data_IF_751426703390
#
_entry.id   IF_751426703390
#
_cell.length_a   1.000
_cell.length_b   1.000
_cell.length_c   1.000
_cell.angle_alpha   90.00
_cell.angle_beta   90.00
_cell.angle_gamma   90.00
#
_symmetry.space_group_name_H-M   'P 1'
#
loop_
_entity.id
_entity.type
_entity.pdbx_description
1 polymer ?
#
# COMPACT_ATOMS: atom_id res chain seq x y z
N UNK A 1 -3.84 0.31 11.12
CA UNK A 1 -2.27 -0.48 11.00
C UNK A 1 -2.02 -1.11 12.07
N UNK A 2 -1.08 -1.96 12.25
CA UNK A 2 -0.58 -3.54 13.10
C UNK A 2 1.05 -2.93 13.50
N UNK A 3 1.14 -3.23 14.74
CA UNK A 3 2.78 -2.75 14.90
C UNK A 3 2.96 -2.93 16.47
N UNK A 4 4.17 -3.99 16.61
CA UNK A 4 4.13 -3.96 18.22
C UNK A 4 5.29 -2.25 19.05
N UNK A 5 4.52 -1.71 19.24
CA UNK A 5 5.27 -0.01 19.10
C UNK A 5 6.21 -0.06 20.17
N UNK A 6 5.74 -0.95 21.52
CA UNK A 6 6.76 -0.91 22.53
C UNK A 6 7.70 -2.60 22.76
N UNK A 7 7.79 -3.27 21.73
CA UNK A 7 8.60 -4.41 21.71
C UNK A 7 8.19 -5.61 22.50
N UNK A 8 6.90 -5.81 22.87
CA UNK A 8 6.55 -6.40 23.98
C UNK A 8 6.31 -8.23 23.44
N UNK A 9 6.14 -7.67 21.95
CA UNK A 9 5.63 -9.49 21.47
C UNK A 9 4.62 -9.53 20.71
N UNK A 10 3.60 -8.54 21.09
CA UNK A 10 2.15 -8.44 21.13
C UNK A 10 1.62 -7.33 19.89
N UNK A 11 1.30 -7.73 18.59
CA UNK A 11 1.06 -6.65 17.57
C UNK A 11 0.19 -5.27 18.41
N UNK A 12 0.16 -4.55 18.34
CA UNK A 12 -0.81 -3.08 18.56
C UNK A 12 -1.41 -2.63 17.10
N UNK A 13 -2.47 -1.61 17.58
CA UNK A 13 -3.15 -0.91 16.60
C UNK A 13 -3.04 0.26 16.43
N UNK A 14 -2.80 0.83 15.18
CA UNK A 14 -3.53 2.51 15.64
C UNK A 14 -4.41 2.24 14.24
N UNK A 15 -5.32 3.17 14.57
CA UNK A 15 -6.94 3.69 13.88
C UNK A 15 -6.47 4.77 13.61
N UNK A 16 -6.07 5.19 12.19
CA UNK A 16 -6.47 6.20 12.14
C UNK A 16 -7.78 6.86 10.79
N UNK A 17 -8.04 7.63 11.44
CA UNK A 17 -9.29 8.49 10.73
C UNK A 17 -9.32 9.87 10.47
N UNK A 18 -10.21 10.40 9.70
CA UNK A 18 -10.48 11.90 9.96
C UNK A 18 -10.58 12.42 11.11
N UNK A 19 -10.03 12.97 11.61
CA UNK A 19 -9.60 13.74 13.22
C UNK A 19 -8.79 12.91 13.63
N UNK A 20 -8.84 12.62 15.42
CA UNK A 20 -7.73 12.42 16.15
C UNK A 20 -7.76 11.04 15.95
N UNK A 21 -6.86 10.98 15.51
CA UNK A 21 -6.41 8.84 15.55
C UNK A 21 -5.95 8.11 16.86
N UNK A 22 -6.23 7.29 16.92
CA UNK A 22 -6.43 6.28 17.94
C UNK A 22 -5.15 5.49 17.97
N UNK A 23 -4.53 5.15 19.40
CA UNK A 23 -3.46 4.04 19.16
C UNK A 23 -4.06 3.21 20.76
N UNK A 24 -4.14 1.54 20.04
CA UNK A 24 -4.36 0.87 21.26
C UNK A 24 -3.79 -0.20 21.72
N UNK A 25 -3.12 -0.39 22.44
CA UNK A 25 -2.46 -1.35 23.07
C UNK A 25 -2.61 -2.64 23.62
N UNK A 26 -2.19 -3.64 22.40
CA UNK A 26 -2.92 -5.56 22.97
C UNK A 26 -1.92 -5.91 24.52
N UNK A 27 -2.97 -6.04 25.10
CA UNK A 27 -2.66 -6.84 26.25
C UNK A 27 -2.14 -8.61 26.34
N UNK A 28 -2.00 -9.01 25.31
CA UNK A 28 -1.78 -10.68 25.18
C UNK A 28 -2.48 -11.30 25.47
N UNK A 29 -3.50 -11.25 25.74
CA UNK A 29 -5.17 -11.84 26.27
C UNK A 29 -6.39 -11.51 25.21
N UNK A 30 -5.86 -10.88 24.07
CA UNK A 30 -7.00 -10.33 22.87
C UNK A 30 -8.19 -9.14 23.14
N UNK A 31 -7.65 -8.97 24.70
CA UNK A 31 -8.09 -6.83 24.76
C UNK A 31 -7.13 -6.36 24.44
N UNK A 32 -7.57 -4.73 24.43
CA UNK A 32 -6.70 -3.67 23.74
C UNK A 32 -7.11 -2.86 25.25
N UNK A 33 -6.05 -1.79 25.07
CA UNK A 33 -6.22 -0.64 26.02
C UNK A 33 -6.25 0.51 25.13
N UNK A 34 -6.85 1.98 25.17
CA UNK A 34 -6.80 2.44 24.62
C UNK A 34 -5.23 3.82 25.24
N UNK A 35 -4.25 3.73 24.74
CA UNK A 35 -2.62 4.21 25.11
C UNK A 35 -3.35 5.86 24.18
N UNK A 36 -4.10 6.05 23.88
CA UNK A 36 -4.07 7.32 22.89
C UNK A 36 -3.53 9.04 23.62
N UNK A 37 -4.25 8.87 24.92
CA UNK A 37 -3.97 10.18 25.77
C UNK A 37 -2.46 9.81 26.64
N UNK A 38 -2.01 10.98 26.36
CA UNK A 38 -0.42 11.01 26.69
C UNK A 38 0.38 10.15 25.97
N UNK A 39 0.34 9.49 24.46
CA UNK A 39 1.26 9.21 23.96
C UNK A 39 2.02 10.17 22.85
N UNK A 40 1.40 11.35 22.76
CA UNK A 40 2.23 12.46 21.82
C UNK A 40 1.32 12.19 20.68
N UNK A 41 0.07 11.41 20.26
CA UNK A 41 -0.18 10.99 19.04
C UNK A 41 -2.03 11.41 19.28
N UNK A 42 -2.50 12.99 20.12
CA UNK A 42 -3.72 13.28 20.19
C UNK A 42 -3.96 14.52 19.02
N UNK A 43 -3.42 14.35 18.42
CA UNK A 43 -3.45 15.92 17.18
C UNK A 43 -4.54 15.61 16.41
N UNK A 44 -5.23 16.50 15.78
CA UNK A 44 -6.21 16.14 14.73
C UNK A 44 -5.37 16.27 13.13
N UNK A 45 -5.87 14.70 12.91
CA UNK A 45 -5.23 14.85 11.28
C UNK A 45 -5.93 14.14 10.51
N UNK A 46 -6.96 15.00 9.69
CA UNK A 46 -8.04 14.04 8.54
C UNK A 46 -6.90 13.20 7.31
N UNK A 47 -6.68 11.95 8.30
CA UNK A 47 -5.50 11.07 7.60
C UNK A 47 -6.30 10.11 7.13
N UNK A 48 -5.49 9.47 5.54
CA UNK A 48 -6.08 8.34 4.89
C UNK A 48 -5.15 7.04 4.63
N UNK A 49 -3.57 7.32 5.44
CA UNK A 49 -2.99 6.78 5.55
C UNK A 49 -1.90 6.62 6.55
N UNK A 50 -1.51 5.23 7.00
CA UNK A 50 -0.66 5.65 8.26
C UNK A 50 0.53 4.30 8.08
N UNK A 51 1.72 4.58 8.34
CA UNK A 51 2.63 3.08 7.83
C UNK A 51 3.47 3.13 9.48
N UNK A 52 4.00 2.02 9.72
CA UNK A 52 5.21 1.41 10.84
C UNK A 52 6.09 1.44 10.09
N UNK A 53 7.72 1.58 10.43
CA UNK A 53 9.06 1.29 10.41
C UNK A 53 10.22 2.46 10.64
N UNK A 54 11.24 1.98 11.17
CA UNK A 54 12.26 1.96 12.07
C UNK A 54 13.31 3.19 11.27
N UNK A 55 12.86 4.11 10.47
CA UNK A 55 13.82 5.37 10.08
C UNK A 55 15.07 5.67 10.70
N UNK A 56 15.54 5.32 11.80
CA UNK A 56 16.77 6.43 11.98
C UNK A 56 17.41 4.67 12.88
N UNK A 57 16.67 3.10 12.22
CA UNK A 57 17.60 2.23 12.92
C UNK A 57 17.83 2.10 14.52
N UNK A 58 17.36 2.71 15.16
CA UNK A 58 17.25 2.36 16.76
C UNK A 58 16.56 1.41 17.66
N UNK A 59 16.07 0.42 16.24
CA UNK A 59 15.28 -0.13 17.14
C UNK A 59 13.79 -0.30 17.27
N UNK A 60 13.13 0.83 17.33
CA UNK A 60 11.90 1.03 17.91
C UNK A 60 10.76 1.84 16.71
N UNK A 61 9.52 1.27 16.11
CA UNK A 61 8.86 1.64 15.47
C UNK A 61 8.77 3.18 15.63
N UNK A 62 8.65 3.80 14.30
CA UNK A 62 8.34 4.96 13.81
C UNK A 62 6.50 5.37 13.22
N UNK A 63 6.26 6.09 13.48
CA UNK A 63 4.85 6.32 12.71
C UNK A 63 4.78 7.50 11.54
N UNK A 64 4.44 7.10 10.58
CA UNK A 64 4.42 8.05 9.35
C UNK A 64 2.29 8.48 9.33
N UNK A 65 1.94 9.41 9.52
CA UNK A 65 0.91 9.53 8.83
C UNK A 65 0.52 10.47 7.70
N UNK A 66 -0.13 10.09 6.78
CA UNK A 66 -0.74 10.82 5.63
C UNK A 66 -1.84 11.41 6.18
N UNK A 67 -1.84 13.12 5.80
CA UNK A 67 -2.84 13.92 5.04
C UNK A 67 -3.57 14.17 4.15
N UNK A 68 -4.87 13.97 4.11
CA UNK A 68 -5.62 14.00 3.03
C UNK A 68 -6.41 15.38 2.75
N UNK A 69 -7.44 15.43 3.77
CA UNK A 69 -8.12 17.13 3.89
C UNK A 69 -7.17 17.46 4.81
N UNK A 70 -7.58 18.78 4.36
CA UNK A 70 -6.61 20.51 5.27
C UNK A 70 -7.25 19.91 6.71
N UNK A 71 -6.42 20.17 7.44
CA UNK A 71 -6.56 19.96 9.27
C UNK A 71 -7.84 21.25 9.59
N UNK A 72 -7.56 22.31 9.21
CA UNK A 72 -9.07 23.15 9.76
C UNK A 72 -10.11 22.93 9.39
N UNK A 73 -10.29 21.68 8.79
CA UNK A 73 -11.62 21.71 8.38
C UNK A 73 -11.94 19.95 9.32
N UNK A 74 -12.90 20.47 9.87
CA UNK A 74 -14.08 19.38 10.73
C UNK A 74 -14.93 18.50 10.22
N UNK A 75 -14.32 17.73 9.23
CA UNK A 75 -15.16 17.15 8.22
C UNK A 75 -16.57 16.46 9.40
N UNK A 76 -17.04 16.61 10.33
CA UNK A 76 -18.12 15.82 11.40
C UNK A 76 -18.96 17.36 11.94
N UNK A 77 -18.38 18.41 11.17
CA UNK A 77 -19.22 19.47 11.56
C UNK A 77 -18.43 20.97 10.53
N UNK A 78 -18.68 20.66 9.53
CA UNK A 78 -18.47 21.53 8.19
C UNK A 78 -18.70 22.75 8.34
N UNK A 79 -18.05 23.75 8.10
CA UNK A 79 -18.68 25.14 8.23
C UNK A 79 -18.67 25.61 6.95
N UNK A 80 -18.08 24.65 5.88
CA UNK A 80 -17.65 25.38 4.51
C UNK A 80 -17.56 24.06 3.67
N UNK A 81 -18.67 24.61 2.49
CA UNK A 81 -18.19 23.16 1.27
C UNK A 81 -17.28 23.94 0.15
N UNK A 82 -16.78 24.86 0.68
CA UNK A 82 -14.92 24.56 0.14
C UNK A 82 -13.60 24.01 0.74
N UNK A 83 -14.11 23.26 1.18
CA UNK A 83 -12.50 21.51 1.27
C UNK A 83 -12.52 20.72 0.65
N UNK A 84 -12.59 20.83 -0.93
CA UNK A 84 -12.04 19.92 -1.99
C UNK A 84 -10.81 20.46 -2.81
N UNK A 85 -10.26 19.64 -3.45
CA UNK A 85 -8.78 19.85 -4.19
C UNK A 85 -9.12 21.24 -5.20
N UNK A 86 -8.06 21.77 -5.04
CA UNK A 86 -7.88 23.07 -6.04
C UNK A 86 -7.73 22.67 -7.51
N UNK A 87 -7.31 21.61 -7.58
CA UNK A 87 -6.74 20.95 -8.58
C UNK A 87 -7.09 19.60 -9.02
N UNK A 88 -7.25 19.10 -10.11
CA UNK A 88 -7.63 17.59 -10.34
C UNK A 88 -6.49 16.85 -10.63
N UNK A 89 -5.01 17.62 -10.72
CA UNK A 89 -3.39 17.46 -11.35
C UNK A 89 -2.71 18.06 -10.73
N UNK A 90 -2.70 18.57 -9.69
CA UNK A 90 -1.69 19.20 -9.05
C UNK A 90 -2.06 20.21 -7.96
N UNK A 91 -2.58 19.33 -6.72
CA UNK A 91 -3.46 19.93 -6.00
C UNK A 91 -2.18 20.09 -4.66
N UNK A 92 -2.08 20.98 -4.13
CA UNK A 92 -0.98 21.59 -2.55
C UNK A 92 -2.14 21.93 -1.66
N UNK A 93 -3.44 21.52 -1.70
CA UNK A 93 -4.10 22.38 -0.73
C UNK A 93 -4.61 21.09 0.44
N UNK A 94 -4.17 20.39 0.42
CA UNK A 94 -4.64 19.19 1.08
C UNK A 94 -4.23 19.36 2.48
N UNK A 95 -4.18 17.88 3.58
CA UNK A 95 -3.41 18.09 4.93
C UNK A 95 -2.45 17.65 4.79
N UNK A 96 -1.34 18.18 6.23
CA UNK A 96 -0.40 17.93 5.68
C UNK A 96 0.43 16.42 6.84
N UNK A 97 1.60 15.89 5.84
CA UNK A 97 2.24 14.71 6.45
C UNK A 97 2.98 14.73 7.71
N UNK A 98 2.72 13.38 8.87
CA UNK A 98 3.04 13.30 9.94
C UNK A 98 4.25 12.88 9.94
N UNK A 99 5.30 12.63 10.44
CA UNK A 99 6.26 12.19 11.17
C UNK A 99 6.65 11.62 12.56
N UNK A 100 6.46 10.86 13.33
CA UNK A 100 6.01 10.74 14.43
C UNK A 100 7.72 9.66 15.22
N UNK A 101 8.58 10.02 15.49
CA UNK A 101 9.46 8.90 16.39
C UNK A 101 9.12 8.81 16.89
N UNK A 102 9.52 7.54 17.77
CA UNK A 102 9.24 6.35 18.83
C UNK A 102 10.16 6.34 19.94
N UNK A 103 10.04 6.52 21.46
CA UNK A 103 10.44 7.05 22.10
C UNK A 103 10.96 6.03 23.08
N UNK A 104 10.03 4.33 22.75
CA UNK A 104 10.98 3.48 23.47
C UNK A 104 10.15 3.40 24.54
N UNK A 105 9.41 4.23 25.49
CA UNK A 105 8.66 4.03 26.41
C UNK A 105 7.20 4.56 26.12
N UNK A 106 6.57 3.86 24.76
CA UNK A 106 4.75 4.32 24.28
C UNK A 106 5.00 5.98 24.41
N UNK A 107 5.63 6.17 24.22
CA UNK A 107 5.64 8.07 23.43
C UNK A 107 6.25 8.63 22.45
N UNK A 108 5.62 9.48 22.05
CA UNK A 108 5.89 9.59 20.53
C UNK A 108 6.42 11.08 20.37
N UNK A 109 6.52 11.65 18.96
CA UNK A 109 7.42 13.01 19.60
C UNK A 109 7.30 13.69 17.77
N UNK A 110 6.37 14.47 17.24
CA UNK A 110 6.66 15.27 16.29
C UNK A 110 7.91 15.57 15.24
N UNK A 111 8.70 15.20 14.59
CA UNK A 111 9.70 15.30 13.84
C UNK A 111 9.62 15.92 12.76
N UNK A 112 7.99 16.18 12.01
CA UNK A 112 7.88 15.81 10.81
C UNK A 112 8.59 17.33 10.16
N UNK A 113 8.83 18.55 10.67
CA UNK A 113 9.57 19.57 10.30
C UNK A 113 11.26 19.91 10.13
N UNK A 114 11.64 18.71 11.72
CA UNK A 114 13.24 18.06 11.29
C UNK A 114 14.06 17.50 10.12
N UNK A 115 12.56 16.44 9.79
CA UNK A 115 13.41 15.93 9.25
C UNK A 115 12.49 15.84 7.20
N UNK A 116 12.48 17.20 7.48
CA UNK A 116 11.58 17.69 5.86
C UNK A 116 10.24 17.09 5.13
N UNK A 117 9.06 16.49 6.07
CA UNK A 117 8.10 16.32 5.97
C UNK A 117 7.04 18.09 5.99
N UNK A 118 7.08 18.74 5.38
CA UNK A 118 6.23 20.26 5.05
C UNK A 118 5.39 20.08 4.12
N UNK A 119 5.08 19.33 2.83
CA UNK A 119 4.22 19.25 1.71
C UNK A 119 2.58 18.75 2.61
N UNK A 120 1.77 19.84 1.71
CA UNK A 120 0.21 19.51 1.94
C UNK A 120 -0.58 18.83 0.51
N UNK A 121 -0.04 17.41 0.62
CA UNK A 121 -0.62 16.99 -0.74
C UNK A 121 -1.94 16.46 -0.27
N UNK A 122 -2.57 15.60 -1.29
CA UNK A 122 -3.74 15.04 -1.16
C UNK A 122 -3.26 13.76 -0.74
N UNK A 123 -2.35 13.17 0.45
CA UNK A 123 -1.44 11.92 0.20
C UNK A 123 -3.06 10.92 0.70
N UNK A 124 -2.62 9.84 -0.12
CA UNK A 124 -3.55 8.99 0.11
C UNK A 124 -3.18 8.05 0.55
N UNK A 125 -1.82 6.93 0.15
CA UNK A 125 -1.30 5.83 0.29
C UNK A 125 0.47 6.11 0.66
N UNK A 126 0.88 5.00 1.39
CA UNK A 126 2.37 4.90 1.49
C UNK A 126 2.91 3.51 1.51
N UNK A 127 3.92 3.72 1.56
CA UNK A 127 4.85 2.43 2.19
C UNK A 127 6.09 2.87 1.83
N UNK A 128 6.55 1.74 3.06
CA UNK A 128 8.08 2.02 3.43
C UNK A 128 9.21 0.81 3.14
N UNK A 129 10.30 1.45 2.50
CA UNK A 129 11.51 0.32 1.86
C UNK A 129 12.40 0.93 1.46
N UNK A 130 13.83 -0.02 1.40
CA UNK A 130 14.91 0.70 0.79
C UNK A 130 14.49 0.64 -0.48
N UNK A 131 14.60 1.73 -1.41
CA UNK A 131 14.22 1.68 -2.72
C UNK A 131 15.67 2.35 -4.16
N UNK A 132 16.96 2.83 -2.93
CA UNK A 132 17.82 3.09 -3.56
C UNK A 132 18.99 2.35 -2.99
N UNK A 133 18.85 1.21 -2.28
CA UNK A 133 19.80 0.26 -1.98
C UNK A 133 20.83 0.40 -1.09
N UNK A 134 20.89 1.69 -0.19
CA UNK A 134 21.38 2.27 1.04
C UNK A 134 21.21 1.75 1.75
N UNK A 135 20.65 0.86 1.95
CA UNK A 135 19.80 -0.10 3.12
C UNK A 135 18.41 0.62 4.43
N UNK A 136 18.72 1.51 4.21
CA UNK A 136 17.84 3.04 4.94
C UNK A 136 16.63 2.84 4.04
N UNK A 137 15.63 2.38 5.36
CA UNK A 137 13.99 2.65 4.36
C UNK A 137 13.67 4.02 4.34
N UNK A 138 13.04 4.05 2.70
CA UNK A 138 12.76 5.20 2.53
C UNK A 138 11.18 5.09 2.36
N UNK A 139 10.39 6.24 1.50
CA UNK A 139 8.66 6.39 2.33
C UNK A 139 8.54 6.69 0.85
N UNK A 140 7.36 5.67 -0.08
CA UNK A 140 7.01 6.29 -1.22
C UNK A 140 5.41 6.55 -1.01
N UNK A 141 5.26 7.28 -1.25
CA UNK A 141 3.73 8.31 -0.89
C UNK A 141 2.88 8.48 -2.79
N UNK A 142 1.91 7.81 -2.73
CA UNK A 142 0.86 7.99 -3.34
C UNK A 142 -0.51 9.63 -3.10
N UNK A 143 -0.06 10.41 -4.05
CA UNK A 143 -0.97 11.56 -3.82
C UNK A 143 -2.07 11.37 -4.76
N UNK A 144 -3.62 11.38 -4.08
CA UNK A 144 -4.76 12.20 -4.94
C UNK A 144 -4.74 13.20 -5.60
N UNK A 145 -4.56 13.47 -6.85
CA UNK A 145 -4.80 14.74 -7.95
C UNK A 145 -3.24 15.21 -7.61
N UNK A 146 -2.48 14.38 -7.21
CA UNK A 146 -1.45 15.30 -7.65
C UNK A 146 -0.29 13.60 -7.92
N UNK A 147 1.30 14.02 -8.14
CA UNK A 147 2.01 12.99 -8.61
C UNK A 147 3.04 12.58 -7.42
N UNK A 148 3.21 11.01 -7.69
CA UNK A 148 3.78 10.43 -6.52
C UNK A 148 5.04 10.64 -6.20
N UNK A 149 5.59 11.09 -5.13
CA UNK A 149 6.77 10.71 -4.34
C UNK A 149 7.54 10.17 -3.65
N UNK A 150 8.71 9.86 -4.04
CA UNK A 150 9.75 8.92 -3.34
C UNK A 150 10.40 10.08 -2.89
N UNK A 151 10.15 9.99 -0.70
CA UNK A 151 10.92 10.70 -0.02
C UNK A 151 12.35 9.73 0.40
N UNK A 152 13.20 9.76 0.33
CA UNK A 152 14.76 9.52 0.35
C UNK A 152 15.27 10.10 1.36
N UNK A 153 15.33 8.74 2.53
CA UNK A 153 15.80 8.46 3.78
C UNK A 153 17.41 8.63 3.74
N UNK A 154 17.85 9.93 4.32
CA UNK A 154 19.26 10.40 3.98
C UNK A 154 19.82 10.28 5.71
N UNK A 155 20.32 8.57 6.08
CA UNK A 155 20.62 8.06 6.77
C UNK A 155 20.06 8.20 8.48
N UNK A 156 18.62 8.44 8.13
CA UNK A 156 17.58 8.76 9.68
C UNK A 156 18.58 9.89 10.21
N UNK A 157 18.84 11.16 9.50
CA UNK A 157 18.63 12.38 9.72
C UNK A 157 17.99 13.20 9.06
N UNK A 158 16.80 13.09 7.92
CA UNK A 158 15.69 13.65 7.41
C UNK A 158 15.48 12.98 6.14
N UNK A 159 14.36 13.39 5.26
CA UNK A 159 14.32 12.63 3.74
C UNK A 159 14.66 13.94 3.14
N UNK A 160 14.19 13.38 1.96
CA UNK A 160 14.51 14.41 0.63
C UNK A 160 13.76 13.71 -0.44
N UNK A 161 12.92 14.30 -0.84
CA UNK A 161 12.45 14.10 -2.24
C UNK A 161 13.09 14.08 -3.19
N UNK A 162 12.88 12.84 -3.46
CA UNK A 162 13.82 12.20 -4.71
C UNK A 162 13.19 12.81 -6.44
N UNK A 163 14.30 13.94 -6.67
CA UNK A 163 14.13 14.41 -7.87
C UNK A 163 14.41 13.77 -9.25
N UNK A 164 13.98 13.73 -10.94
CA UNK A 164 14.37 13.68 -11.89
C UNK A 164 14.29 11.80 -11.84
N UNK A 165 13.60 11.06 -11.29
CA UNK A 165 13.64 9.69 -11.10
C UNK A 165 12.14 9.27 -11.82
N UNK A 166 11.41 10.35 -12.46
CA UNK A 166 10.09 9.35 -13.91
C UNK A 166 8.85 9.27 -13.19
N UNK A 167 9.05 9.88 -11.40
CA UNK A 167 7.64 9.78 -10.62
C UNK A 167 6.57 11.06 -11.21
N UNK A 168 6.99 12.26 -11.73
CA UNK A 168 6.74 13.74 -11.40
C UNK A 168 5.97 14.28 -12.47
N UNK A 169 6.08 13.68 -13.65
CA UNK A 169 5.27 13.74 -15.39
C UNK A 169 4.04 12.94 -15.22
N UNK A 170 4.12 11.99 -14.72
CA UNK A 170 3.25 10.56 -14.87
C UNK A 170 2.26 10.45 -14.30
N UNK A 171 2.64 10.92 -13.21
CA UNK A 171 0.91 10.16 -12.15
C UNK A 171 0.18 11.20 -11.76
N UNK A 172 -0.86 11.06 -11.52
CA UNK A 172 -2.42 12.01 -11.71
C UNK A 172 -2.90 11.94 -10.37
N UNK A 173 -3.20 10.49 -9.99
CA UNK A 173 -4.39 10.35 -8.85
C UNK A 173 -4.01 8.95 -8.29
N UNK A 174 -3.11 8.83 -7.38
CA UNK A 174 -2.72 7.83 -7.05
C UNK A 174 -3.63 7.42 -5.56
N UNK A 175 -4.19 6.49 -5.88
CA UNK A 175 -4.96 5.99 -4.79
C UNK A 175 -4.27 4.86 -3.69
N UNK A 176 -3.34 4.26 -4.29
CA UNK A 176 -2.80 2.92 -3.25
C UNK A 176 -1.05 2.71 -3.84
N UNK A 177 -0.68 2.00 -3.01
CA UNK A 177 0.67 1.73 -3.17
C UNK A 177 0.87 0.22 -2.92
N UNK A 178 1.28 -0.55 -4.05
CA UNK A 178 1.28 -1.90 -3.67
C UNK A 178 2.69 -2.63 -4.48
N UNK A 179 3.71 -3.12 -2.96
CA UNK A 179 4.94 -3.52 -3.36
C UNK A 179 4.68 -4.91 -3.72
N UNK A 180 5.49 -5.05 -4.52
CA UNK A 180 5.49 -6.67 -5.52
C UNK A 180 7.13 -6.64 -6.50
N UNK A 181 7.52 -7.74 -6.84
CA UNK A 181 7.92 -8.31 -7.68
C UNK A 181 8.06 -8.93 -8.86
N UNK A 182 7.48 -8.14 -10.45
CA UNK A 182 7.27 -8.39 -11.70
C UNK A 182 8.79 -8.52 -12.36
N UNK A 183 10.11 -8.97 -11.64
CA UNK A 183 10.92 -8.54 -12.48
C UNK A 183 12.07 -9.76 -11.89
N UNK A 184 11.11 -10.94 -11.63
CA UNK A 184 12.21 -11.94 -11.38
C UNK A 184 13.06 -12.00 -10.37
N UNK A 185 12.60 -11.24 -9.36
CA UNK A 185 13.43 -11.48 -7.86
C UNK A 185 14.63 -10.13 -8.17
N UNK A 186 14.72 -9.46 -9.46
CA UNK A 186 16.04 -8.19 -9.49
C UNK A 186 15.72 -7.27 -9.01
N UNK A 187 14.49 -7.09 -9.41
CA UNK A 187 14.04 -5.47 -9.11
C UNK A 187 12.79 -5.38 -8.09
N UNK A 188 12.83 -4.90 -7.00
CA UNK A 188 11.66 -4.07 -6.49
C UNK A 188 10.52 -3.20 -7.74
N UNK A 189 9.06 -3.44 -7.58
CA UNK A 189 7.86 -2.52 -8.40
C UNK A 189 7.05 -1.86 -7.52
N UNK A 190 6.68 -0.80 -7.35
CA UNK A 190 5.35 -0.29 -6.84
C UNK A 190 4.32 -0.63 -8.16
N UNK A 191 2.83 -0.71 -7.87
CA UNK A 191 1.35 -0.35 -8.33
C UNK A 191 0.93 0.78 -7.77
N UNK A 192 0.44 1.59 -8.54
CA UNK A 192 -0.35 2.64 -7.97
C UNK A 192 -1.38 2.76 -9.00
N UNK A 193 -2.42 3.06 -8.19
CA UNK A 193 -3.89 2.87 -8.76
C UNK A 193 -4.18 4.43 -9.24
N UNK A 194 -5.20 4.59 -10.53
CA UNK A 194 -5.55 6.37 -10.88
C UNK A 194 -6.80 5.93 -11.09
N UNK A 195 -7.43 6.70 -11.55
CA UNK A 195 -8.69 7.15 -11.78
C UNK A 195 -8.79 6.68 -13.72
N UNK A 196 -9.66 5.61 -13.74
CA UNK A 196 -10.10 5.64 -15.47
C UNK A 196 -11.24 5.32 -15.83
N UNK A 197 -12.32 6.11 -16.30
CA UNK A 197 -13.26 6.12 -17.48
C UNK A 197 -13.30 6.22 -18.92
N UNK A 198 -13.43 5.41 -19.74
CA UNK A 198 -13.02 5.44 -21.10
C UNK A 198 -14.21 6.07 -21.55
N UNK A 199 -13.86 6.97 -22.26
CA UNK A 199 -14.79 8.46 -23.29
C UNK A 199 -14.84 9.53 -22.72
N UNK A 200 -14.42 9.70 -21.13
CA UNK A 200 -14.50 11.11 -20.21
C UNK A 200 -12.90 11.09 -20.08
N UNK A 201 -12.31 10.24 -18.67
CA UNK A 201 -10.59 10.52 -18.00
C UNK A 201 -10.65 8.90 -18.62
N UNK A 202 -8.54 9.09 -18.89
CA UNK A 202 -8.16 8.05 -18.80
C UNK A 202 -6.46 8.29 -18.19
N UNK A 203 -6.64 8.50 -16.91
CA UNK A 203 -4.72 8.77 -16.14
C UNK A 203 -4.19 7.14 -16.31
N UNK A 204 -5.12 6.13 -16.32
CA UNK A 204 -4.17 4.67 -16.50
C UNK A 204 -3.36 4.35 -15.11
N UNK A 205 -3.46 3.41 -14.36
CA UNK A 205 -2.81 2.99 -13.38
C UNK A 205 -1.44 2.61 -13.56
N UNK A 206 -0.88 2.67 -12.64
CA UNK A 206 1.21 2.60 -12.92
C UNK A 206 1.67 1.91 -12.03
N UNK A 207 2.88 0.92 -12.96
CA UNK A 207 3.51 -0.10 -12.73
C UNK A 207 5.09 0.50 -12.88
N UNK A 208 5.24 1.26 -11.57
CA UNK A 208 7.02 1.44 -11.67
C UNK A 208 8.32 0.77 -11.29
N UNK A 209 8.95 0.15 -12.41
CA UNK A 209 10.01 -0.84 -11.78
C UNK A 209 11.38 0.18 -11.59
N UNK A 210 11.87 -0.25 -10.19
CA UNK A 210 12.62 0.43 -9.68
C UNK A 210 13.95 0.11 -10.55
N UNK A 211 15.07 0.93 -10.70
CA UNK A 211 15.83 1.04 -10.89
C UNK A 211 17.48 1.79 -10.67
N UNK A 212 16.79 2.64 -9.18
CA UNK A 212 17.42 3.56 -8.57
C UNK A 212 18.94 2.99 -7.77
N UNK A 213 18.95 2.02 -7.61
CA UNK A 213 20.48 0.53 -7.11
C UNK A 213 21.26 1.11 -8.07
N UNK A 214 20.54 1.24 -9.75
CA UNK A 214 21.76 1.16 -10.77
C UNK A 214 22.25 2.53 -11.54
N UNK A 215 21.70 3.38 -10.51
CA UNK A 215 21.34 5.01 -10.99
C UNK A 215 20.09 5.21 -12.27
N UNK A 216 19.17 4.34 -12.34
CA UNK A 216 18.45 4.26 -13.12
C UNK A 216 17.14 4.81 -12.67
N UNK A 217 15.98 5.26 -13.47
CA UNK A 217 15.03 5.79 -12.80
C UNK A 217 14.05 4.91 -12.41
N UNK A 218 12.86 5.12 -11.90
CA UNK A 218 11.13 4.08 -11.82
C UNK A 218 10.73 4.21 -12.85
N UNK A 219 11.16 3.57 -13.74
CA UNK A 219 10.55 3.03 -15.35
C UNK A 219 8.51 2.76 -14.92
N UNK A 220 7.86 3.59 -15.92
CA UNK A 220 6.57 2.89 -15.73
C UNK A 220 6.31 1.83 -17.14
N UNK A 221 6.15 0.66 -16.94
CA UNK A 221 5.54 -0.36 -17.67
C UNK A 221 4.18 -0.66 -17.78
N UNK A 222 3.60 -0.21 -16.92
CA UNK A 222 1.61 -0.71 -16.67
C UNK A 222 1.48 -0.11 -18.03
N UNK A 223 0.47 -1.50 -18.73
CA UNK A 223 0.21 -1.83 -20.29
C UNK A 223 -0.90 -2.35 -20.10
N UNK A 224 -2.19 -2.24 -21.03
CA UNK A 224 -3.40 -3.02 -21.35
C UNK A 224 -4.19 -3.26 -19.83
N UNK A 225 -4.18 -4.57 -19.60
CA UNK A 225 -5.27 -4.58 -18.71
C UNK A 225 -4.92 -4.12 -17.02
N UNK A 226 -3.22 -3.95 -17.15
CA UNK A 226 -3.02 -3.39 -16.14
C UNK A 226 -3.00 -1.90 -16.08
N UNK A 227 -3.03 -1.54 -16.62
CA UNK A 227 -3.62 0.01 -17.01
C UNK A 227 -4.47 0.51 -16.86
N UNK A 228 -5.44 -0.32 -17.68
CA UNK A 228 -6.95 -0.36 -17.30
C UNK A 228 -7.81 -0.60 -16.33
N UNK A 229 -8.14 -0.47 -15.12
CA UNK A 229 -8.62 -1.21 -14.18
C UNK A 229 -9.72 -0.86 -13.88
N UNK A 230 -9.92 0.71 -14.84
CA UNK A 230 -11.36 1.71 -14.15
C UNK A 230 -10.93 2.34 -12.97
N UNK A 231 -12.07 2.84 -12.12
CA UNK A 231 -12.01 3.90 -11.02
C UNK A 231 -11.03 2.64 -9.85
N UNK A 232 -9.95 2.62 -10.14
CA UNK A 232 -9.47 1.69 -9.05
C UNK A 232 -9.12 2.22 -7.55
N UNK A 233 -9.21 1.32 -6.57
CA UNK A 233 -8.95 1.77 -5.21
C UNK A 233 -7.70 0.99 -4.76
N UNK A 234 -8.11 0.41 -4.00
CA UNK A 234 -6.65 -0.67 -3.23
C UNK A 234 -6.09 -2.00 -4.20
N UNK A 235 -5.01 -2.11 -3.79
CA UNK A 235 -4.50 -3.39 -4.59
C UNK A 235 -3.55 -4.00 -3.87
N UNK A 236 -3.33 -5.59 -4.05
CA UNK A 236 -2.43 -6.12 -3.51
C UNK A 236 -1.21 -6.87 -4.57
N UNK A 237 -0.13 -7.03 -4.46
CA UNK A 237 0.72 -8.44 -5.33
C UNK A 237 0.26 -9.75 -4.42
N UNK A 238 0.41 -10.51 -4.95
CA UNK A 238 0.64 -12.20 -4.22
C UNK A 238 0.14 -13.34 -5.66
N UNK A 239 0.96 -14.32 -5.18
CA UNK A 239 1.72 -15.27 -6.36
C UNK A 239 -0.04 -16.18 -5.73
N UNK A 240 -1.15 -15.91 -6.59
CA UNK A 240 -2.82 -16.67 -6.23
C UNK A 240 -2.15 -18.06 -6.69
N UNK A 241 -1.94 -18.13 -7.56
CA UNK A 241 -1.46 -19.78 -8.89
C UNK A 241 -0.49 -20.19 -8.13
N UNK A 242 0.37 -20.13 -7.47
CA UNK A 242 1.72 -20.07 -7.01
C UNK A 242 2.65 -20.53 -7.85
N UNK A 243 2.23 -20.16 -9.31
CA UNK A 243 3.49 -20.56 -10.13
C UNK A 243 4.72 -20.18 -10.16
N UNK A 244 5.28 -19.08 -8.94
CA UNK A 244 6.28 -17.91 -8.78
C UNK A 244 6.28 -16.95 -9.47
N UNK A 245 5.43 -16.33 -10.01
CA UNK A 245 5.07 -15.13 -10.44
C UNK A 245 4.05 -14.54 -9.69
N UNK A 246 4.30 -13.15 -9.15
CA UNK A 246 3.43 -12.16 -8.42
C UNK A 246 2.11 -12.08 -9.11
N UNK A 247 1.20 -12.37 -9.14
CA UNK A 247 -0.41 -11.07 -9.54
C UNK A 247 -0.23 -10.53 -9.39
N UNK A 248 -1.68 -9.95 -9.61
CA UNK A 248 -2.12 -8.72 -9.24
C UNK A 248 -4.20 -8.28 -8.81
N UNK A 249 -4.30 -8.23 -7.84
CA UNK A 249 -5.44 -7.90 -7.52
C UNK A 249 -6.14 -6.19 -7.53
N UNK A 250 -7.14 -5.83 -7.85
CA UNK A 250 -6.98 -4.31 -8.15
C UNK A 250 -9.09 -4.17 -7.65
N UNK A 251 -9.12 -3.55 -6.82
CA UNK A 251 -10.25 -3.20 -6.56
C UNK A 251 -10.61 -2.07 -7.04
N UNK A 252 -11.95 -2.01 -7.44
CA UNK A 252 -12.59 -0.77 -8.31
C UNK A 252 -14.07 -0.59 -8.27
N UNK A 253 -14.51 0.68 -8.28
CA UNK A 253 -15.85 1.32 -8.17
C UNK A 253 -16.07 2.61 -7.07
N UNK A 254 -16.78 3.74 -7.45
CA UNK A 254 -16.86 4.66 -6.59
C UNK A 254 -17.53 4.83 -6.12
N UNK A 255 -19.11 5.36 -7.21
CA UNK A 255 -20.66 5.45 -6.14
C UNK A 255 -21.46 5.05 -7.32
N UNK A 256 -21.97 3.53 -6.00
CA UNK A 256 -23.14 2.74 -6.93
C UNK A 256 -24.36 3.42 -6.65
N UNK A 257 -25.36 3.82 -7.91
CA UNK A 257 -26.67 4.21 -7.48
C UNK A 257 -27.77 3.70 -8.74
N UNK A 258 -28.11 4.42 -9.62
CA UNK A 258 -28.50 4.04 -10.53
C UNK A 258 -27.95 3.21 -11.70
N UNK A 259 -28.19 2.16 -12.35
CA UNK A 259 -27.09 1.33 -13.22
C UNK A 259 -27.34 2.27 -14.96
N UNK A 260 -28.09 2.84 -14.71
CA UNK A 260 -28.58 3.74 -16.28
C UNK A 260 -28.34 5.08 -16.20
N UNK A 261 -28.35 5.59 -14.90
CA UNK A 261 -28.05 7.24 -15.33
C UNK A 261 -26.46 7.37 -14.77
N UNK A 262 -25.81 8.11 -15.47
CA UNK A 262 -24.35 8.44 -15.28
C UNK A 262 -23.71 9.94 -15.20
N UNK A 263 -22.96 9.78 -13.76
CA UNK A 263 -22.73 11.44 -13.13
C UNK A 263 -21.53 11.71 -14.38
N UNK A 264 -20.81 11.17 -14.80
CA UNK A 264 -19.55 11.27 -15.25
C UNK A 264 -19.91 12.76 -16.57
N UNK A 265 -20.58 13.06 -17.13
CA UNK A 265 -20.67 14.37 -17.99
C UNK A 265 -20.72 15.39 -17.06
N UNK A 266 -21.00 15.16 -15.72
CA UNK A 266 -21.08 16.61 -15.29
C UNK A 266 -19.36 16.24 -14.34
N UNK A 267 -19.33 15.41 -14.38
CA UNK A 267 -17.56 15.35 -13.59
C UNK A 267 -16.62 16.20 -14.46
N UNK A 268 -16.86 15.73 -15.60
CA UNK A 268 -15.88 16.19 -16.89
C UNK A 268 -16.42 17.63 -16.88
N UNK A 269 -16.96 18.16 -16.59
CA UNK A 269 -17.37 19.48 -16.33
C UNK A 269 -16.70 20.38 -15.12
N UNK A 270 -16.84 19.37 -14.09
CA UNK A 270 -16.22 19.80 -13.12
C UNK A 270 -14.69 20.10 -13.10
N UNK A 271 -14.41 19.18 -13.42
CA UNK A 271 -12.83 18.49 -13.68
C UNK A 271 -11.75 20.01 -14.94
N UNK A 272 -12.86 20.04 -15.70
CA UNK A 272 -12.58 21.30 -17.10
C UNK A 272 -12.54 22.57 -16.43
N UNK A 273 -13.37 22.80 -15.14
CA UNK A 273 -13.96 24.12 -14.96
C UNK A 273 -12.67 24.68 -14.56
N UNK A 274 -12.23 25.95 -15.04
CA UNK A 274 -11.45 27.25 -13.82
C UNK A 274 -11.95 27.67 -13.11
N UNK A 275 -10.69 28.03 -12.03
CA UNK A 275 -11.34 29.28 -10.67
C UNK A 275 -11.78 28.09 -9.60
N UNK A 276 -12.72 28.76 -8.61
CA UNK A 276 -13.20 27.50 -7.41
C UNK A 276 -13.83 26.80 -7.33
N UNK A 277 -14.56 26.26 -9.23
CA UNK A 277 -15.51 25.22 -8.97
C UNK A 277 -14.76 23.80 -8.48
N UNK A 278 -13.50 23.73 -8.18
CA UNK A 278 -13.40 22.21 -8.31
C UNK A 278 -13.12 21.89 -6.39
N UNK A 279 -13.11 23.44 -5.93
CA UNK A 279 -12.74 23.62 -4.69
C UNK A 279 -13.66 23.60 -3.76
N UNK A 280 -14.96 24.20 -4.04
CA UNK A 280 -16.17 23.92 -3.49
C UNK A 280 -17.31 23.22 -4.18
N UNK A 281 -17.74 22.38 -3.14
CA UNK A 281 -18.77 21.14 -3.79
C UNK A 281 -20.41 21.44 -3.69
N UNK A 282 -20.37 23.12 -3.10
CA UNK A 282 -21.78 23.83 -3.26
C UNK A 282 -21.81 23.84 -5.22
N UNK A 283 -21.12 23.91 -5.73
CA UNK A 283 -20.97 24.70 -7.25
C UNK A 283 -20.78 23.24 -8.37
N UNK A 284 -20.92 22.39 -7.36
CA UNK A 284 -20.89 20.97 -8.14
C UNK A 284 -22.14 20.40 -8.19
N UNK A 285 -22.97 20.12 -9.41
CA UNK A 285 -24.74 19.42 -9.79
C UNK A 285 -24.91 18.58 -8.54
N UNK A 286 -25.97 18.70 -8.37
CA UNK A 286 -26.46 17.46 -7.48
C UNK A 286 -26.41 16.15 -8.08
N UNK A 287 -26.00 15.00 -7.47
CA UNK A 287 -25.56 13.82 -8.04
C UNK A 287 -27.21 13.01 -7.93
N UNK A 288 -28.32 13.39 -7.52
CA UNK A 288 -29.33 13.09 -7.08
C UNK A 288 -29.07 11.06 -7.04
N UNK A 289 -29.68 10.34 -8.30
CA UNK A 289 -28.99 9.19 -8.20
C UNK A 289 -28.66 8.40 -9.30
N UNK A 290 -27.50 9.38 -10.22
CA UNK A 290 -26.86 9.05 -10.63
C UNK A 290 -25.29 8.39 -10.28
N UNK A 291 -25.10 7.45 -10.81
CA UNK A 291 -23.91 6.46 -10.64
C UNK A 291 -22.43 7.32 -11.04
N UNK A 292 -21.33 7.16 -10.18
CA UNK A 292 -20.10 8.07 -10.89
C UNK A 292 -19.20 6.28 -10.99
N UNK A 293 -18.77 5.63 -11.61
CA UNK A 293 -17.76 4.84 -12.06
C UNK A 293 -18.73 3.66 -11.28
N UNK A 294 -19.68 3.64 -10.72
CA UNK A 294 -20.76 2.39 -9.70
C UNK A 294 -20.65 1.05 -10.69
N UNK A 295 -20.52 0.12 -9.55
CA UNK A 295 -20.68 -1.14 -10.59
C UNK A 295 -19.62 -1.59 -11.42
N UNK A 296 -18.24 -1.43 -11.22
CA UNK A 296 -17.58 -1.96 -11.42
C UNK A 296 -16.88 -2.63 -10.54
N UNK A 297 -16.16 -3.79 -11.54
CA UNK A 297 -15.88 -5.20 -10.89
C UNK A 297 -14.37 -5.54 -10.36
N UNK A 298 -13.83 -5.89 -9.63
CA UNK A 298 -12.71 -6.44 -9.17
C UNK A 298 -11.97 -7.08 -9.84
N UNK A 299 -10.78 -6.79 -10.30
CA UNK A 299 -9.66 -7.42 -11.47
C UNK A 299 -8.78 -8.50 -10.70
N UNK A 300 -9.03 -9.36 -11.06
CA UNK A 300 -7.82 -10.45 -10.85
C UNK A 300 -6.92 -10.56 -11.77
N UNK A 301 -5.61 -9.86 -11.90
CA UNK A 301 -4.56 -10.40 -12.77
C UNK A 301 -3.40 -10.89 -12.86
N UNK A 302 -3.52 -12.39 -13.29
CA UNK A 302 -2.48 -13.46 -13.63
C UNK A 302 -1.12 -12.77 -14.00
N UNK A 303 0.07 -12.95 -13.64
CA UNK A 303 0.96 -12.55 -14.30
C UNK A 303 1.29 -13.87 -15.20
N UNK A 304 1.38 -13.86 -16.67
CA UNK A 304 1.29 -14.75 -17.38
C UNK A 304 3.41 -14.93 -17.85
N UNK A 305 4.04 -14.25 -16.79
CA UNK A 305 5.79 -13.90 -16.98
C UNK A 305 6.59 -13.51 -18.06
N UNK A 306 7.65 -13.42 -18.10
CA UNK A 306 8.57 -12.35 -18.63
C UNK A 306 8.85 -10.76 -17.50
N UNK A 307 10.25 -10.46 -17.82
CA UNK A 307 10.59 -9.38 -17.71
C UNK A 307 9.58 -8.11 -17.97
N UNK A 308 8.61 -7.35 -17.40
CA UNK A 308 7.56 -6.59 -18.13
C UNK A 308 6.00 -6.89 -17.42
N UNK A 309 5.77 -7.85 -16.51
CA UNK A 309 4.89 -8.04 -16.19
C UNK A 309 3.22 -8.36 -16.67
N UNK A 310 3.33 -9.20 -17.90
CA UNK A 310 2.07 -9.67 -18.87
C UNK A 310 0.95 -10.24 -18.12
N UNK A 311 0.30 -9.12 -17.60
CA UNK A 311 -1.31 -9.72 -17.08
C UNK A 311 -1.98 -10.07 -18.16
N UNK A 312 -2.99 -10.90 -17.54
CA UNK A 312 -4.01 -11.07 -18.35
C UNK A 312 -5.21 -11.04 -16.83
N UNK A 313 -5.91 -10.34 -17.26
CA UNK A 313 -7.31 -10.32 -16.33
C UNK A 313 -8.18 -11.44 -16.32
N UNK A 314 -8.64 -12.47 -15.02
CA UNK A 314 -9.32 -13.37 -15.31
C UNK A 314 -10.19 -13.34 -14.07
N UNK A 315 -10.39 -12.42 -13.45
CA UNK A 315 -11.55 -12.57 -12.55
C UNK A 315 -12.90 -12.49 -12.60
N UNK A 316 -13.75 -12.89 -13.88
CA UNK A 316 -14.68 -13.82 -13.91
C UNK A 316 -14.51 -15.14 -14.01
N UNK A 317 -13.29 -15.90 -14.72
CA UNK A 317 -13.26 -17.33 -14.44
C UNK A 317 -12.74 -17.72 -13.32
N UNK A 318 -12.09 -16.91 -12.74
CA UNK A 318 -11.61 -17.76 -10.77
C UNK A 318 -13.16 -17.33 -9.98
N UNK A 319 -13.94 -16.55 -10.55
CA UNK A 319 -15.28 -16.30 -9.57
C UNK A 319 -15.33 -15.60 -8.90
N UNK A 320 -14.36 -14.23 -9.39
CA UNK A 320 -14.13 -13.04 -8.45
C UNK A 320 -15.18 -11.81 -9.87
N UNK A 321 -16.37 -12.14 -9.34
CA UNK A 321 -17.50 -11.34 -10.22
C UNK A 321 -18.67 -9.82 -9.63
N UNK A 322 -18.17 -9.36 -8.37
CA UNK A 322 -19.15 -8.85 -7.43
C UNK A 322 -18.41 -7.48 -8.10
N UNK A 323 -19.85 -6.66 -7.96
CA UNK A 323 -19.82 -5.25 -8.54
C UNK A 323 -20.05 -4.21 -7.46
N UNK A 324 -19.77 -4.55 -6.19
CA UNK A 324 -19.60 -3.45 -5.08
C UNK A 324 -18.75 -2.45 -5.43
N UNK A 325 -18.76 -1.40 -5.07
CA UNK A 325 -18.00 -0.40 -4.72
C UNK A 325 -16.62 -0.73 -3.36
N UNK A 326 -15.57 -1.44 -4.34
CA UNK A 326 -14.36 -1.67 -3.47
C UNK A 326 -13.80 -0.61 -2.93
N UNK A 327 -12.85 -0.50 -2.05
CA UNK A 327 -12.29 0.20 -0.99
C UNK A 327 -10.87 -0.50 -1.07
N UNK A 328 -10.70 -1.42 0.26
CA UNK A 328 -9.40 -2.59 -0.02
C UNK A 328 -9.21 -3.89 0.19
N UNK A 329 -8.20 -3.97 -0.19
CA UNK A 329 -7.71 -5.94 0.01
C UNK A 329 -6.89 -6.22 0.51
N UNK A 330 -6.70 -6.78 1.23
CA UNK A 330 -5.83 -7.54 2.04
C UNK A 330 -5.71 -9.04 1.56
N UNK A 331 -4.28 -9.67 1.47
CA UNK A 331 -3.91 -10.82 1.18
C UNK A 331 -2.98 -11.99 2.04
N UNK A 332 -3.42 -12.95 2.30
CA UNK A 332 -2.56 -13.50 3.43
C UNK A 332 -3.62 -15.31 3.22
N UNK A 333 -2.73 -16.33 3.74
CA UNK A 333 -3.23 -17.61 4.06
C UNK A 333 -4.27 -17.81 4.87
N UNK A 334 -5.11 -17.27 5.08
CA UNK A 334 -6.52 -16.82 6.03
C UNK A 334 -6.82 -18.61 6.51
N UNK A 335 -6.90 -19.56 5.41
CA UNK A 335 -7.38 -20.56 5.86
C UNK A 335 -5.86 -21.50 6.13
N UNK A 336 -4.60 -20.85 6.15
CA UNK A 336 -3.27 -22.27 6.35
C UNK A 336 -3.48 -23.46 5.09
N UNK A 337 -3.91 -23.21 4.31
CA UNK A 337 -3.72 -24.34 3.22
C UNK A 337 -2.72 -24.09 2.14
N UNK A 338 -2.01 -22.79 2.24
CA UNK A 338 -0.76 -23.11 1.53
C UNK A 338 -0.73 -21.88 0.24
N UNK A 339 -2.05 -21.35 0.08
CA UNK A 339 -2.69 -20.55 -0.83
C UNK A 339 -3.12 -19.27 -0.93
N UNK A 340 -2.61 -18.18 -1.20
CA UNK A 340 -2.96 -16.73 -0.78
C UNK A 340 -4.48 -16.65 -1.12
N UNK A 341 -5.32 -16.15 -0.18
CA UNK A 341 -6.65 -15.85 -0.12
C UNK A 341 -6.59 -14.68 -0.10
N UNK A 342 -7.93 -13.86 -0.09
CA UNK A 342 -8.30 -12.21 -0.06
C UNK A 342 -9.06 -11.70 0.23
N UNK A 343 -9.08 -10.85 1.37
CA UNK A 343 -10.13 -10.06 1.33
C UNK A 343 -10.90 -8.62 1.25
N UNK A 344 -11.68 -8.44 0.69
CA UNK A 344 -12.36 -7.08 -0.32
C UNK A 344 -13.06 -6.48 0.67
N UNK A 345 -12.48 -5.60 1.46
CA UNK A 345 -13.65 -4.24 1.84
C UNK A 345 -14.40 -3.22 1.16
N UNK A 346 -15.36 -3.32 0.92
CA UNK A 346 -16.36 -2.61 0.34
C UNK A 346 -17.07 -1.37 1.14
N UNK A 347 -17.13 -0.15 0.26
CA UNK A 347 -18.21 0.70 0.87
C UNK A 347 -19.12 0.45 0.75
N UNK A 348 -20.05 1.11 1.95
CA UNK A 348 -21.71 0.62 2.37
C UNK A 348 -22.11 -0.96 1.48
N UNK A 349 -20.74 -1.97 1.80
CA UNK A 349 -21.40 -3.29 1.40
C UNK A 349 -21.12 -4.45 1.85
N UNK A 350 -20.85 -5.33 2.15
CA UNK A 350 -20.65 -6.16 2.58
C UNK A 350 -18.89 -6.90 2.61
N UNK A 351 -18.43 -7.12 3.50
CA UNK A 351 -17.10 -7.41 3.23
C UNK A 351 -16.87 -8.70 2.62
N UNK A 352 -16.18 -9.21 2.00
CA UNK A 352 -15.78 -10.40 0.95
C UNK A 352 -14.74 -10.97 1.33
N UNK A 353 -14.90 -12.37 1.71
CA UNK A 353 -13.79 -13.23 1.47
C UNK A 353 -13.72 -14.17 0.45
N UNK A 354 -12.80 -14.38 -0.10
CA UNK A 354 -12.68 -15.06 -0.95
C UNK A 354 -11.47 -16.23 -0.73
N UNK A 355 -11.85 -17.93 -0.78
CA UNK A 355 -10.57 -18.72 -0.90
C UNK A 355 -10.44 -19.12 -1.64
N UNK A 356 -9.26 -19.10 -1.63
CA UNK A 356 -8.12 -20.00 -2.71
C UNK A 356 -8.49 -21.40 -2.81
N UNK A 357 -9.04 -22.39 -3.71
CA UNK A 357 -9.30 -23.76 -4.01
C UNK A 357 -8.25 -23.79 -5.21
N UNK A 358 -7.23 -23.22 -5.65
CA UNK A 358 -5.85 -23.38 -6.76
C UNK A 358 -5.20 -24.71 -6.95
N UNK A 359 -3.98 -24.82 -7.72
CA UNK A 359 -3.49 -26.64 -7.53
C UNK A 359 -3.04 -26.78 -6.70
N UNK A 360 -3.30 -27.58 -6.33
CA UNK A 360 -2.57 -28.43 -5.50
C UNK A 360 -1.28 -28.58 -5.17
N UNK A 361 -0.96 -29.07 -6.95
CA UNK A 361 0.48 -29.51 -6.90
C UNK A 361 1.47 -28.51 -7.24
N UNK A 362 1.45 -27.03 -6.65
CA UNK A 362 1.78 -26.13 -7.02
C UNK A 362 2.64 -26.34 -5.57
N UNK A 363 3.93 -25.95 -5.20
CA UNK A 363 4.74 -25.73 -4.00
C UNK A 363 4.33 -24.51 -3.66
N UNK A 364 4.77 -24.22 -2.14
CA UNK A 364 4.87 -22.85 -1.90
C UNK A 364 6.10 -22.46 -0.51
N UNK A 365 5.94 -21.63 0.30
CA UNK A 365 6.82 -21.27 1.42
C UNK A 365 6.38 -20.34 1.77
N UNK A 366 6.50 -20.44 3.18
CA UNK A 366 6.40 -18.99 4.19
C UNK A 366 7.37 -18.56 5.23
N UNK A 367 7.37 -17.25 5.45
CA UNK A 367 8.15 -17.02 6.64
C UNK A 367 7.76 -15.93 7.04
N UNK A 368 7.76 -16.00 8.39
CA UNK A 368 7.63 -15.26 9.83
C UNK A 368 9.05 -14.78 10.19
N UNK A 369 9.07 -13.60 10.32
CA UNK A 369 10.06 -12.66 10.47
C UNK A 369 9.80 -12.51 12.19
N UNK A 370 11.41 -12.37 13.39
CA UNK A 370 11.08 -11.68 14.61
C UNK A 370 12.13 -11.01 14.43
N UNK A 371 12.31 -9.69 14.69
CA UNK A 371 14.14 -8.93 14.68
C UNK A 371 13.91 -8.50 16.24
N UNK A 372 15.35 -8.39 16.81
CA UNK A 372 15.98 -8.25 17.60
C UNK A 372 16.50 -6.71 17.45
N UNK A 373 17.28 -6.32 16.94
CA UNK A 373 18.19 -4.65 16.59
C UNK A 373 17.08 -4.06 15.81
N UNK A 374 16.35 -4.68 14.73
CA UNK A 374 15.10 -4.09 13.75
C UNK A 374 13.58 -4.12 14.70
N UNK A 375 13.91 -4.22 15.82
CA UNK A 375 12.48 -4.27 16.14
C UNK A 375 11.36 -5.66 16.24
N UNK A 376 10.96 -6.06 16.76
CA UNK A 376 10.21 -7.32 16.70
C UNK A 376 9.68 -7.76 15.70
N UNK A 377 8.73 -6.41 15.06
CA UNK A 377 8.31 -6.69 13.53
C UNK A 377 9.02 -7.18 12.55
N UNK A 378 10.03 -6.34 12.84
CA UNK A 378 11.56 -6.68 11.40
C UNK A 378 10.66 -5.72 10.10
N UNK A 379 9.84 -4.89 10.38
CA UNK A 379 9.56 -4.15 9.00
C UNK A 379 10.57 -3.56 8.19
N UNK A 380 10.63 -3.79 7.48
CA UNK A 380 11.93 -3.21 5.95
C UNK A 380 12.35 -4.51 5.93
N UNK A 381 12.53 -5.33 6.44
CA UNK A 381 13.20 -6.94 6.20
C UNK A 381 12.87 -7.15 4.53
N UNK A 382 14.59 -7.37 3.80
CA UNK A 382 13.93 -7.98 2.17
C UNK A 382 14.65 -9.60 2.67
N UNK A 383 13.14 -10.35 1.83
CA UNK A 383 13.88 -11.61 1.60
C UNK A 383 13.56 -12.25 0.09
N UNK A 384 14.88 -12.80 -0.30
CA UNK A 384 15.31 -13.15 -1.46
C UNK A 384 15.33 -14.72 -1.43
N UNK A 385 14.71 -15.36 -2.37
CA UNK A 385 14.40 -17.03 -2.13
C UNK A 385 15.42 -17.28 -3.84
N UNK A 386 16.05 -18.31 -4.04
CA UNK A 386 16.69 -18.94 -5.39
C UNK A 386 16.53 -20.33 -5.25
N UNK A 387 15.41 -20.37 -6.76
CA UNK A 387 15.29 -21.72 -6.87
C UNK A 387 15.85 -22.00 -8.05
N UNK A 388 16.71 -22.91 -8.24
CA UNK A 388 17.43 -22.73 -9.46
C UNK A 388 17.86 -21.52 -10.53
N UNK A 389 17.16 -21.61 -11.57
CA UNK A 389 17.56 -20.00 -12.25
C UNK A 389 16.20 -19.07 -11.39
N UNK A 390 15.22 -18.83 -11.28
CA UNK A 390 14.77 -18.11 -10.62
C UNK A 390 14.44 -17.45 -9.08
N UNK A 391 14.46 -16.49 -9.03
CA UNK A 391 14.52 -15.83 -8.14
C UNK A 391 13.47 -14.98 -7.60
N UNK A 392 12.99 -14.42 -6.32
CA UNK A 392 12.25 -14.04 -6.26
C UNK A 392 12.11 -13.00 -5.30
N UNK A 393 11.91 -11.91 -4.81
CA UNK A 393 12.23 -10.57 -3.88
C UNK A 393 10.80 -10.46 -2.89
N UNK A 394 10.48 -10.33 -1.72
CA UNK A 394 9.41 -9.30 -1.09
C UNK A 394 10.44 -8.86 0.26
N UNK A 395 9.73 -8.14 0.48
CA UNK A 395 10.00 -6.84 1.32
C UNK A 395 8.56 -7.15 2.36
N UNK A 396 9.00 -7.40 3.63
CA UNK A 396 7.98 -7.40 5.09
C UNK A 396 7.90 -5.64 5.30
N UNK A 397 6.69 -5.75 5.21
CA UNK A 397 5.84 -4.07 5.10
C UNK A 397 5.22 -4.01 6.16
N UNK A 398 4.77 -2.87 6.71
CA UNK A 398 3.54 -2.71 8.03
C UNK A 398 2.14 -2.44 7.28
N UNK A 399 2.49 -1.51 6.29
CA UNK A 399 1.60 -1.24 5.48
C UNK A 399 1.95 -1.60 4.09
N UNK A 400 1.09 -1.43 3.33
CA UNK A 400 0.68 -1.96 1.81
C UNK A 400 -0.38 -1.58 1.26
N UNK A 401 -0.86 -0.98 -0.14
CA UNK A 401 -2.07 -1.01 -0.77
C UNK A 401 -2.41 0.44 0.20
N UNK A 402 -3.83 0.18 -0.19
CA UNK A 402 -4.81 1.57 0.65
C UNK A 402 -5.84 0.83 1.67
N UNK A 403 -6.15 1.54 2.56
CA UNK A 403 -6.40 1.29 3.79
C UNK A 403 -6.66 -0.27 4.28
N UNK A 404 -5.60 -1.17 4.09
CA UNK A 404 -5.53 -2.03 4.35
C UNK A 404 -4.11 -2.86 5.03
N UNK A 405 -4.10 -4.07 5.24
CA UNK A 405 -2.50 -4.29 5.62
C UNK A 405 -2.37 -5.67 5.76
N UNK A 406 -1.50 -6.44 5.05
CA UNK A 406 -2.03 -7.95 4.63
C UNK A 406 -1.37 -8.70 5.92
N UNK A 407 -1.39 -9.93 5.98
CA UNK A 407 -0.81 -10.64 6.99
C UNK A 407 0.39 -10.67 7.30
N UNK A 408 1.06 -10.75 8.11
CA UNK A 408 2.29 -11.03 8.59
C UNK A 408 3.56 -11.93 7.94
N UNK A 409 2.80 -13.25 7.21
CA UNK A 409 3.22 -14.43 6.76
C UNK A 409 3.99 -13.72 5.24
N UNK A 410 5.23 -13.91 4.83
CA UNK A 410 5.68 -13.51 3.80
C UNK A 410 5.80 -14.38 3.08
N UNK A 411 4.50 -14.92 2.07
CA UNK A 411 4.28 -16.00 1.29
C UNK A 411 5.35 -15.79 -0.30
N UNK A 412 5.83 -17.02 -1.18
CA UNK A 412 6.21 -17.41 -1.90
C UNK A 412 5.56 -18.66 -2.26
N UNK A 413 4.95 -18.58 -3.80
CA UNK A 413 4.99 -19.55 -4.25
C UNK A 413 5.91 -20.25 -5.30
N UNK A 414 5.83 -21.60 -5.67
CA UNK A 414 7.10 -22.12 -6.34
C UNK A 414 6.73 -23.39 -7.21
N UNK A 415 5.38 -23.03 -7.65
CA UNK A 415 5.28 -24.17 -8.81
C UNK A 415 5.25 -25.42 -8.23
N UNK A 416 5.23 -26.40 -9.69
CA UNK A 416 5.57 -28.14 -9.41
C UNK A 416 6.82 -28.89 -9.19
N UNK A 417 7.92 -28.34 -9.59
CA UNK A 417 9.10 -28.79 -8.99
C UNK A 417 9.90 -28.09 -8.54
N UNK A 418 9.41 -28.08 -6.95
CA UNK A 418 10.18 -26.86 -5.99
C UNK A 418 11.22 -27.81 -5.16
N UNK A 419 12.37 -28.03 -5.20
CA UNK A 419 13.70 -28.41 -4.84
C UNK A 419 14.59 -27.38 -4.37
N UNK A 420 15.18 -27.48 -3.32
CA UNK A 420 17.01 -26.62 -2.68
C UNK A 420 16.56 -25.20 -3.01
N UNK A 421 15.62 -24.96 -2.29
CA UNK A 421 15.22 -23.15 -2.10
C UNK A 421 16.39 -22.84 -0.72
N UNK A 422 16.62 -21.59 -1.68
CA UNK A 422 17.50 -20.62 -0.54
C UNK A 422 17.01 -19.62 -0.69
N UNK A 423 17.31 -18.84 0.88
CA UNK A 423 17.02 -17.69 1.07
C UNK A 423 18.16 -16.96 1.37
N UNK A 424 18.11 -15.40 1.24
CA UNK A 424 18.64 -14.87 2.00
C UNK A 424 17.59 -13.84 2.74
N UNK A 425 17.61 -13.84 3.62
CA UNK A 425 17.32 -12.00 4.33
C UNK A 425 18.21 -10.94 4.44
N UNK A 426 17.80 -9.85 4.37
CA UNK A 426 18.54 -8.35 4.34
C UNK A 426 17.64 -8.12 5.86
N UNK A 427 18.40 -7.96 6.41
CA UNK A 427 17.31 -7.65 8.08
C UNK A 427 17.83 -6.21 8.08
N UNK A 428 16.60 -5.20 8.63
CA UNK A 428 16.39 -3.40 8.85
C UNK A 428 17.77 -3.28 9.50
N UNK A 429 19.08 -4.13 10.16
CA UNK A 429 19.60 -3.68 10.83
C UNK A 429 21.49 -3.92 10.29
N UNK A 430 20.80 -4.25 9.09
CA UNK A 430 22.39 -4.45 7.81
C UNK A 430 22.44 -5.59 8.26
N UNK A 431 22.48 -6.65 8.86
CA UNK A 431 23.01 -8.23 9.01
C UNK A 431 22.05 -8.90 7.89
N UNK A 432 22.81 -10.42 7.38
CA UNK A 432 22.40 -10.97 6.71
C UNK A 432 22.16 -12.32 6.78
N UNK A 433 21.01 -12.51 6.50
CA UNK A 433 21.35 -14.01 6.80
C UNK A 433 20.67 -15.16 5.77
N UNK A 434 21.76 -16.30 5.55
CA UNK A 434 21.67 -17.22 4.25
C UNK A 434 21.25 -18.11 5.08
N UNK A 435 19.99 -18.96 4.23
CA UNK A 435 19.59 -20.22 4.70
C UNK A 435 19.33 -21.01 3.76
N UNK A 436 19.64 -22.59 3.67
CA UNK A 436 19.92 -23.64 2.65
C UNK A 436 19.22 -24.80 3.44
N UNK A 437 18.70 -25.48 2.71
CA UNK A 437 17.98 -26.57 2.95
C UNK A 437 16.43 -26.24 3.42
N UNK A 438 16.07 -25.56 3.21
CA UNK A 438 14.27 -25.05 3.33
C UNK A 438 13.62 -26.02 2.55
N UNK A 439 12.79 -26.67 3.42
CA UNK A 439 11.56 -27.36 3.02
C UNK A 439 10.13 -26.86 2.82
N UNK A 440 9.57 -27.25 1.25
CA UNK A 440 8.55 -26.40 0.99
C UNK A 440 7.25 -27.14 1.47
N UNK A 441 6.34 -26.33 1.09
CA UNK A 441 4.68 -26.33 1.84
C UNK A 441 4.93 -26.31 3.40
N UNK A 442 5.78 -25.15 3.68
CA UNK A 442 6.31 -25.09 5.02
C UNK A 442 6.13 -23.67 5.23
N UNK A 443 5.75 -23.14 6.54
CA UNK A 443 6.13 -22.19 7.38
C UNK A 443 7.51 -22.12 8.06
N UNK A 444 8.25 -21.09 7.65
CA UNK A 444 9.62 -21.25 8.56
C UNK A 444 9.36 -19.72 9.42
N UNK A 445 9.82 -20.12 10.56
CA UNK A 445 10.28 -18.95 11.73
C UNK A 445 11.15 -18.33 11.98
N UNK A 446 11.54 -17.33 11.77
CA UNK A 446 13.19 -16.84 11.40
C UNK A 446 13.39 -15.61 12.94
N UNK A 447 14.49 -16.10 13.56
CA UNK A 447 14.61 -14.92 14.21
C UNK A 447 16.46 -14.12 13.53
N UNK A 448 16.54 -12.92 13.45
CA UNK A 448 17.43 -12.25 13.61
C UNK A 448 18.27 -12.30 14.14
N UNK A 449 19.98 -12.64 13.41
CA UNK A 449 21.45 -13.10 13.66
C UNK A 449 21.93 -12.01 14.94
N UNK A 450 22.20 -12.58 16.08
CA UNK A 450 22.89 -11.64 17.31
C UNK A 450 24.18 -10.81 16.94
#
# INVERSE_FOLDING_TARGET
VWGDFDNDGHPDVFVYKWGQGELFRNLGDGTFENVTAGSGLERWINSNTANWFDYNRDGILDLFVGGYFAEEHNLWQLESTRIMQDSFEFSYNGGRNYLYRGKGDGTFEDVSAEVGFEATRWTYASVAADFDGDGWQDLYVANDYGSEELFLNEQGARFRVAEDIGLSGESKSGMCVALGDVWDGERMAVYVTNISKRGYLFQGNNLRVNFLETDGPMLQISEGVSADCGWAWGSQFGDFDNDAWQDLVVVNGFISASEDRDYWYQMSKIGLATGDVVADAALWPHMEDRSLSGFERTRVLLNRGRKGGKFQEVGEAVGVTDRFDGRSVVVTDFFHTGRLDMAVANQNGPLLLYRNDGDPSHHWIEFRLRGHASGTDAFGAEIQIERGRRKQMRVHTAASGFAGQNGPLIHFGLGEDATAVKAKVTWPSGKEQMLEGLEVDRLHELEEPQ
#
